data_IF_968806055523
#
_entry.id   IF_968806055523
#
_cell.length_a   1.000
_cell.length_b   1.000
_cell.length_c   1.000
_cell.angle_alpha   90.00
_cell.angle_beta   90.00
_cell.angle_gamma   90.00
#
_symmetry.space_group_name_H-M   'P 1'
#
loop_
_entity.id
_entity.type
_entity.pdbx_description
1 polymer ?
#
# COMPACT_ATOMS: atom_id res chain seq x y z
N UNK A 1 21.81 -8.31 31.97
CA UNK A 1 20.91 -8.41 30.90
C UNK A 1 19.97 -9.12 31.08
N UNK A 2 19.70 -10.76 30.81
CA UNK A 2 18.99 -11.79 31.21
C UNK A 2 18.42 -11.79 32.49
N UNK A 3 19.47 -11.13 33.56
CA UNK A 3 18.77 -10.64 35.27
C UNK A 3 17.69 -9.89 35.33
N UNK A 4 17.89 -8.79 34.57
CA UNK A 4 17.09 -7.71 34.54
C UNK A 4 15.49 -8.14 33.79
N UNK A 5 15.77 -8.44 32.60
CA UNK A 5 14.62 -8.93 31.70
C UNK A 5 13.94 -10.06 32.90
N UNK A 6 14.54 -11.06 33.62
CA UNK A 6 13.78 -11.83 34.74
C UNK A 6 13.28 -11.25 35.78
N UNK A 7 13.86 -10.50 36.04
CA UNK A 7 13.26 -9.51 37.46
C UNK A 7 12.23 -8.35 36.76
N UNK A 8 12.39 -8.21 35.48
CA UNK A 8 11.04 -7.41 34.68
C UNK A 8 9.82 -8.35 34.25
N UNK A 9 10.03 -9.49 34.10
CA UNK A 9 9.02 -10.32 34.27
C UNK A 9 8.31 -10.93 35.46
N UNK A 10 8.98 -10.96 36.55
CA UNK A 10 8.70 -11.01 38.09
C UNK A 10 8.03 -10.05 38.37
N UNK A 11 8.20 -8.85 38.26
CA UNK A 11 7.20 -7.63 38.43
C UNK A 11 6.41 -7.62 38.17
N UNK A 12 6.05 -7.75 36.45
CA UNK A 12 4.99 -8.46 35.60
C UNK A 12 3.42 -9.38 36.30
N UNK A 13 4.65 -10.24 36.31
CA UNK A 13 3.72 -11.35 37.41
C UNK A 13 2.83 -10.94 38.79
N UNK A 14 3.73 -10.20 39.28
CA UNK A 14 3.23 -9.70 40.48
C UNK A 14 2.24 -8.55 40.27
N UNK A 15 2.34 -7.91 39.25
CA UNK A 15 1.58 -6.59 39.06
C UNK A 15 0.04 -7.67 38.06
N UNK A 16 0.03 -8.68 37.92
CA UNK A 16 -0.99 -9.53 37.36
C UNK A 16 -1.86 -9.79 38.27
N UNK A 17 -1.41 -10.78 39.07
CA UNK A 17 -1.66 -11.18 40.46
C UNK A 17 -2.44 -10.01 41.25
N UNK A 18 -1.48 -8.75 41.83
CA UNK A 18 -2.31 -7.52 42.30
C UNK A 18 -3.76 -7.26 41.60
N UNK A 19 -3.75 -7.11 40.02
CA UNK A 19 -4.52 -6.78 39.73
C UNK A 19 -5.53 -8.19 39.29
N UNK A 20 -5.76 -9.26 39.87
CA UNK A 20 -6.61 -10.53 39.99
C UNK A 20 -7.52 -9.84 41.12
N UNK A 21 -6.71 -10.07 41.97
CA UNK A 21 -6.94 -9.48 43.22
C UNK A 21 -8.08 -8.05 43.31
N UNK A 22 -7.74 -7.10 43.11
CA UNK A 22 -8.37 -5.96 42.91
C UNK A 22 -9.13 -6.05 42.26
N UNK A 23 -9.50 -6.59 40.85
CA UNK A 23 -10.81 -7.27 39.70
C UNK A 23 -11.64 -7.96 40.94
N UNK A 24 -10.96 -8.94 41.81
CA UNK A 24 -12.49 -10.08 41.95
C UNK A 24 -13.00 -9.04 43.61
N UNK A 25 -12.22 -7.67 43.52
CA UNK A 25 -12.86 -6.60 44.69
C UNK A 25 -14.01 -5.97 44.33
N UNK A 26 -13.91 -5.12 43.36
CA UNK A 26 -14.33 -4.36 42.29
C UNK A 26 -13.84 -3.82 41.18
N UNK A 27 -14.50 -4.43 39.94
CA UNK A 27 -13.91 -4.39 38.53
C UNK A 27 -14.13 -3.00 38.41
N UNK A 28 -15.11 -1.85 38.33
CA UNK A 28 -15.04 -0.44 38.24
C UNK A 28 -13.77 0.19 38.60
N UNK A 29 -14.02 0.32 40.29
CA UNK A 29 -12.76 1.13 40.47
C UNK A 29 -11.47 0.41 40.45
N UNK A 30 -11.13 -0.74 39.76
CA UNK A 30 -10.13 -1.28 39.46
C UNK A 30 -9.67 -0.73 37.99
N UNK A 31 -10.49 -0.11 36.95
CA UNK A 31 -10.54 0.29 36.16
C UNK A 31 -10.19 1.91 36.21
N UNK A 32 -10.76 2.49 37.00
CA UNK A 32 -10.19 3.98 37.65
C UNK A 32 -8.76 3.94 38.07
N UNK A 33 -8.38 3.09 38.47
CA UNK A 33 -6.98 2.65 39.37
C UNK A 33 -5.81 3.02 38.00
N UNK A 34 -6.49 1.97 36.90
CA UNK A 34 -5.58 1.77 36.12
C UNK A 34 -5.45 3.11 34.87
N UNK A 35 -6.30 3.96 34.81
CA UNK A 35 -6.35 5.43 34.17
C UNK A 35 -6.08 6.74 34.49
N UNK A 36 -5.94 6.54 36.40
CA UNK A 36 -5.77 7.25 36.95
C UNK A 36 -4.24 7.83 36.48
N UNK A 37 -4.11 9.39 36.46
CA UNK A 37 -2.63 9.83 36.15
C UNK A 37 -1.77 9.55 37.28
N UNK A 38 -0.77 8.86 37.31
CA UNK A 38 0.06 8.97 38.23
C UNK A 38 1.39 10.29 38.16
N UNK A 39 1.11 11.38 38.82
CA UNK A 39 1.73 12.38 39.24
C UNK A 39 3.57 12.13 39.10
N UNK A 40 3.88 11.02 40.13
CA UNK A 40 5.15 10.86 40.19
C UNK A 40 5.98 9.92 39.11
N UNK A 41 4.80 9.52 37.85
CA UNK A 41 5.25 9.07 36.66
C UNK A 41 5.37 9.49 35.62
N UNK A 42 5.21 11.04 35.43
CA UNK A 42 5.24 12.23 34.49
C UNK A 42 3.81 12.29 34.19
N UNK A 43 2.63 11.89 34.45
CA UNK A 43 1.13 12.24 34.68
C UNK A 43 0.45 10.90 34.29
N UNK A 44 1.53 10.14 33.39
CA UNK A 44 1.26 8.73 32.40
C UNK A 44 0.25 7.77 33.37
N UNK A 45 -0.90 7.13 32.40
CA UNK A 45 -1.40 6.52 33.20
C UNK A 45 -0.72 4.88 33.45
N UNK A 46 -1.27 4.06 34.41
CA UNK A 46 -0.69 2.86 34.44
C UNK A 46 -0.99 1.83 33.39
N UNK A 47 -1.91 1.83 32.89
CA UNK A 47 -2.31 1.38 31.35
C UNK A 47 -0.60 2.11 30.29
N UNK A 48 -0.82 3.00 30.58
CA UNK A 48 0.00 3.63 28.82
C UNK A 48 1.57 3.39 29.85
N UNK A 49 2.15 2.86 30.62
CA UNK A 49 3.24 2.36 31.54
C UNK A 49 3.38 0.82 31.08
N UNK A 50 2.60 0.54 31.28
CA UNK A 50 2.65 -0.80 30.73
C UNK A 50 2.88 -1.28 29.79
N UNK A 51 1.90 -0.68 28.00
CA UNK A 51 2.50 -0.66 26.84
C UNK A 51 3.56 0.33 26.95
N UNK A 52 4.45 1.35 27.28
CA UNK A 52 5.23 1.09 27.04
C UNK A 52 6.41 0.65 27.62
N UNK A 53 6.33 0.11 28.44
CA UNK A 53 6.91 -1.62 28.69
C UNK A 53 6.82 -3.25 28.45
N UNK A 54 6.84 -2.59 27.26
CA UNK A 54 6.02 -3.82 26.21
C UNK A 54 5.37 -5.18 27.20
N UNK A 55 4.37 -5.04 28.69
CA UNK A 55 4.49 -5.93 29.02
C UNK A 55 2.86 -6.58 28.49
N UNK A 56 2.66 -7.26 27.69
CA UNK A 56 1.42 -7.78 26.96
C UNK A 56 1.09 -8.49 27.62
N UNK A 57 1.54 -9.33 28.51
CA UNK A 57 0.64 -10.43 29.61
C UNK A 57 -0.50 -9.56 30.43
N UNK A 58 0.10 -8.61 30.90
CA UNK A 58 -0.84 -7.41 31.71
C UNK A 58 -1.25 -7.07 30.89
N UNK A 59 -1.35 -6.09 29.64
CA UNK A 59 -2.68 -6.25 28.73
C UNK A 59 -3.81 -6.49 28.55
N UNK A 60 -2.93 -8.49 28.60
CA UNK A 60 -3.97 -9.17 27.86
C UNK A 60 -4.87 -9.67 28.97
N UNK A 61 -4.77 -8.96 30.46
CA UNK A 61 -5.73 -9.39 31.52
C UNK A 61 -7.13 -8.72 31.12
N UNK A 62 -7.97 -10.05 31.53
CA UNK A 62 -9.44 -10.09 31.45
C UNK A 62 -10.00 -8.54 31.83
N UNK A 63 -9.26 -7.78 32.51
CA UNK A 63 -9.96 -7.14 33.27
C UNK A 63 -9.65 -5.70 32.40
N UNK A 64 -8.72 -5.73 31.96
CA UNK A 64 -8.42 -4.62 31.02
C UNK A 64 -8.87 -4.83 29.13
N UNK A 65 -8.74 -5.87 29.17
CA UNK A 65 -9.78 -5.99 27.63
C UNK A 65 -11.15 -6.09 27.75
N UNK A 66 -11.84 -6.11 28.96
CA UNK A 66 -13.41 -5.44 29.18
C UNK A 66 -13.50 -4.18 29.57
N UNK A 67 -12.34 -3.26 29.96
CA UNK A 67 -12.48 -2.09 29.96
C UNK A 67 -11.92 -1.41 28.66
N UNK A 68 -11.25 -2.33 27.75
CA UNK A 68 -11.02 -1.86 26.04
C UNK A 68 -12.31 -1.64 25.14
N UNK A 69 -12.39 -2.97 25.55
CA UNK A 69 -14.24 -3.69 24.88
C UNK A 69 -15.26 -2.00 25.65
N UNK A 70 -15.22 -1.83 27.04
CA UNK A 70 -16.16 -0.48 27.76
C UNK A 70 -15.97 0.30 26.75
N UNK A 71 -14.68 1.04 26.34
CA UNK A 71 -14.06 2.20 25.71
C UNK A 71 -14.95 1.79 24.58
N UNK A 72 -14.37 0.65 23.79
CA UNK A 72 -14.64 0.63 22.69
C UNK A 72 -16.18 1.04 21.82
N UNK A 73 -16.73 0.31 23.04
CA UNK A 73 -18.30 0.09 22.20
C UNK A 73 -19.06 1.40 22.93
N UNK A 74 -18.35 1.78 23.57
CA UNK A 74 -18.97 3.14 24.72
C UNK A 74 -19.97 2.43 26.16
N UNK A 75 -20.45 3.53 26.92
CA UNK A 75 -21.58 2.30 28.21
C UNK A 75 -22.42 1.50 27.37
N UNK A 76 -21.85 1.02 26.38
CA UNK A 76 -23.06 -0.23 25.47
C UNK A 76 -22.46 -1.33 26.91
N UNK A 77 -23.40 -1.31 27.77
CA UNK A 77 -23.70 -2.59 28.67
C UNK A 77 -24.06 -4.25 27.95
N UNK A 78 -23.17 -4.99 27.87
CA UNK A 78 -23.32 -6.06 27.51
C UNK A 78 -25.21 -6.85 28.04
N UNK A 79 -26.29 -6.67 27.37
CA UNK A 79 -27.09 -7.08 26.99
C UNK A 79 -26.99 -8.22 26.16
N UNK A 80 -27.43 -9.00 26.03
CA UNK A 80 -27.19 -9.69 24.33
C UNK A 80 -28.50 -9.45 23.55
N UNK A 81 -29.51 -9.06 23.70
CA UNK A 81 -30.46 -8.30 22.91
C UNK A 81 -30.07 -6.75 22.04
N UNK A 82 -28.79 -6.14 22.59
CA UNK A 82 -28.25 -5.03 22.24
C UNK A 82 -27.13 -5.42 20.77
N UNK A 83 -27.06 -6.24 20.48
CA UNK A 83 -26.20 -6.96 19.82
C UNK A 83 -26.55 -6.72 18.24
N UNK A 84 -27.96 -7.28 18.03
CA UNK A 84 -28.60 -6.68 16.42
C UNK A 84 -28.69 -5.28 16.41
N UNK A 85 -29.31 -4.94 17.35
CA UNK A 85 -29.81 -3.53 17.84
C UNK A 85 -28.30 -3.02 17.29
N UNK A 86 -27.26 -2.94 17.69
CA UNK A 86 -25.70 -2.52 17.29
C UNK A 86 -25.83 -2.23 15.56
N UNK A 87 -25.68 -3.65 14.86
CA UNK A 87 -25.87 -4.19 13.65
C UNK A 87 -26.61 -3.39 13.08
N UNK A 88 -28.28 -3.10 13.67
CA UNK A 88 -28.72 -2.33 12.94
C UNK A 88 -29.15 -0.62 12.81
N UNK A 89 -27.91 -0.62 14.17
CA UNK A 89 -27.69 1.13 14.20
C UNK A 89 -26.55 1.89 13.29
N UNK A 90 -25.52 0.60 12.60
CA UNK A 90 -24.70 0.75 12.07
C UNK A 90 -25.12 1.13 10.39
N UNK A 91 -26.28 -0.05 10.12
CA UNK A 91 -27.02 0.16 8.76
C UNK A 91 -27.49 1.17 8.86
N UNK A 92 -28.13 1.92 9.36
CA UNK A 92 -29.44 3.21 9.48
C UNK A 92 -28.66 4.01 10.83
N UNK A 93 -27.76 4.89 10.77
CA UNK A 93 -27.48 5.55 11.54
C UNK A 93 -28.20 7.22 12.13
N UNK A 94 -28.88 7.18 11.26
CA UNK A 94 -30.11 8.31 11.15
C UNK A 94 -31.22 7.60 12.32
N UNK A 95 -31.75 6.34 12.29
CA UNK A 95 -32.54 5.35 13.12
C UNK A 95 -31.67 5.49 14.98
N UNK A 96 -30.48 5.22 14.86
CA UNK A 96 -29.29 4.92 16.02
C UNK A 96 -29.82 5.55 17.15
N UNK A 97 -30.16 6.86 16.91
CA UNK A 97 -30.20 7.82 18.62
C UNK A 97 -32.02 7.32 19.08
N UNK A 98 -33.23 6.75 18.45
CA UNK A 98 -34.46 6.19 18.93
C UNK A 98 -33.64 4.80 19.23
N UNK A 99 -32.87 3.72 18.48
CA UNK A 99 -32.91 2.15 18.84
C UNK A 99 -31.16 2.15 20.05
N UNK A 100 -31.02 3.39 20.23
CA UNK A 100 -30.43 3.43 21.52
C UNK A 100 -30.59 4.57 22.92
N UNK A 101 -31.86 4.47 22.90
CA UNK A 101 -32.30 5.51 23.25
C UNK A 101 -31.83 5.33 25.08
N UNK A 102 -31.72 3.90 25.47
CA UNK A 102 -31.40 3.75 26.99
C UNK A 102 -30.10 3.88 27.41
N UNK A 103 -29.06 4.77 26.24
CA UNK A 103 -27.48 4.60 26.22
C UNK A 103 -27.04 6.22 26.41
N UNK A 104 -28.06 7.36 26.20
CA UNK A 104 -28.12 8.72 26.13
C UNK A 104 -28.96 8.93 27.35
N UNK A 105 -28.38 10.07 28.16
CA UNK A 105 -29.11 10.96 29.18
C UNK A 105 -30.40 11.13 28.71
N UNK A 106 -31.53 10.91 29.62
CA UNK A 106 -32.90 11.45 28.86
C UNK A 106 -32.72 13.18 28.97
N UNK A 107 -31.95 13.68 29.35
CA UNK A 107 -32.11 15.00 28.92
C UNK A 107 -31.56 15.44 27.13
N UNK A 108 -30.94 14.66 26.70
CA UNK A 108 -29.96 14.61 25.54
C UNK A 108 -30.55 15.14 24.42
N UNK A 109 -30.96 16.19 23.58
CA UNK A 109 -31.90 16.10 22.52
C UNK A 109 -31.38 15.26 21.36
N UNK A 110 -32.27 14.57 21.09
CA UNK A 110 -31.77 13.97 19.25
C UNK A 110 -30.65 14.17 18.69
N UNK A 111 -29.99 15.49 18.13
CA UNK A 111 -29.02 15.66 17.42
C UNK A 111 -27.62 15.45 18.54
N UNK A 112 -28.02 15.56 20.00
CA UNK A 112 -26.97 15.74 20.36
C UNK A 112 -26.53 13.89 20.66
N UNK A 113 -27.58 13.09 20.67
CA UNK A 113 -27.42 12.06 20.57
C UNK A 113 -27.20 10.97 20.03
N UNK A 114 -27.58 11.64 18.66
CA UNK A 114 -27.02 11.08 17.35
C UNK A 114 -25.37 11.60 16.86
N UNK A 115 -24.69 12.89 17.50
CA UNK A 115 -22.86 13.17 17.69
C UNK A 115 -22.35 12.35 18.20
N UNK A 116 -22.94 11.85 19.33
CA UNK A 116 -22.26 10.87 20.31
C UNK A 116 -22.06 9.81 20.01
N UNK A 117 -23.08 9.42 19.50
CA UNK A 117 -22.95 7.73 18.50
C UNK A 117 -21.96 7.94 17.51
N UNK A 118 -22.22 9.20 16.81
CA UNK A 118 -20.86 8.90 15.47
C UNK A 118 -19.75 9.60 16.01
N UNK A 119 -19.70 9.91 17.11
CA UNK A 119 -17.99 9.84 17.89
C UNK A 119 -17.41 8.74 18.56
N UNK A 120 -18.59 7.27 18.77
CA UNK A 120 -17.62 6.33 19.15
C UNK A 120 -16.73 6.04 18.46
N UNK A 121 -15.73 5.16 19.13
CA UNK A 121 -14.51 4.43 18.48
C UNK A 121 -15.02 3.21 17.49
N UNK A 122 -16.08 2.33 18.16
CA UNK A 122 -16.75 1.35 16.75
C UNK A 122 -17.11 1.90 15.40
N UNK A 123 -18.11 3.39 16.02
CA UNK A 123 -18.66 4.13 15.07
C UNK A 123 -18.16 4.62 13.87
N UNK A 124 -17.18 5.12 13.89
CA UNK A 124 -15.58 5.97 13.34
C UNK A 124 -15.11 4.74 12.68
N UNK A 125 -14.60 3.54 13.39
CA UNK A 125 -13.69 1.83 12.81
C UNK A 125 -14.66 1.32 11.60
N UNK A 126 -16.44 1.52 11.57
CA UNK A 126 -17.32 0.92 10.71
C UNK A 126 -17.21 1.83 9.89
N UNK A 127 -17.65 2.75 10.00
CA UNK A 127 -17.77 4.09 8.75
C UNK A 127 -16.25 4.20 7.85
N UNK A 128 -14.92 4.64 8.54
CA UNK A 128 -14.18 4.53 7.71
C UNK A 128 -13.65 3.06 7.43
N UNK A 129 -14.38 1.82 8.06
CA UNK A 129 -13.81 0.73 7.01
C UNK A 129 -14.66 0.72 5.56
N UNK A 130 -15.87 1.47 5.63
CA UNK A 130 -16.58 0.51 4.81
C UNK A 130 -16.63 1.94 3.57
N UNK A 131 -16.18 3.43 3.81
CA UNK A 131 -15.44 4.37 3.28
C UNK A 131 -14.26 3.86 2.58
N UNK A 132 -13.29 3.16 2.92
CA UNK A 132 -12.16 2.90 2.87
C UNK A 132 -12.54 1.63 1.53
N UNK A 133 -13.22 0.41 1.46
CA UNK A 133 -13.82 -0.29 1.00
C UNK A 133 -15.02 0.44 -0.32
N UNK A 134 -15.62 1.38 -0.13
CA UNK A 134 -15.74 2.42 -1.94
C UNK A 134 -15.00 2.83 -2.51
N UNK A 135 -14.16 3.36 -1.55
CA UNK A 135 -12.88 3.87 -1.76
C UNK A 135 -12.15 3.60 -2.84
N UNK A 136 -11.75 2.07 -2.17
CA UNK A 136 -10.84 0.70 -3.28
C UNK A 136 -12.21 0.08 -4.63
N UNK A 137 -13.42 -0.16 -4.34
CA UNK A 137 -14.41 -0.30 -5.55
C UNK A 137 -14.55 0.85 -6.19
N UNK A 138 -14.29 2.10 -6.03
CA UNK A 138 -13.82 3.19 -7.31
C UNK A 138 -12.72 3.09 -7.51
N UNK A 139 -11.59 3.08 -7.04
CA UNK A 139 -10.25 3.63 -7.61
C UNK A 139 -9.82 1.88 -8.95
N UNK A 140 -10.60 0.70 -8.32
CA UNK A 140 -10.69 -0.72 -9.52
C UNK A 140 -11.60 0.02 -10.82
N UNK A 141 -12.60 0.65 -10.53
CA UNK A 141 -13.97 1.07 -11.31
C UNK A 141 -12.78 2.04 -12.53
N UNK A 142 -12.41 2.49 -11.98
CA UNK A 142 -11.18 4.25 -12.99
C UNK A 142 -9.95 3.11 -13.72
N UNK A 143 -9.43 2.53 -12.65
CA UNK A 143 -8.53 1.62 -13.43
C UNK A 143 -8.71 1.01 -14.56
N UNK A 144 -9.91 0.27 -14.40
CA UNK A 144 -10.37 -0.86 -15.15
C UNK A 144 -11.02 -0.28 -16.51
N UNK A 145 -12.38 0.58 -16.30
CA UNK A 145 -12.41 0.98 -17.46
C UNK A 145 -12.56 2.42 -18.42
N UNK A 146 -11.57 3.10 -17.42
CA UNK A 146 -11.46 4.75 -18.36
C UNK A 146 -10.58 5.17 -18.18
N UNK A 147 -9.20 4.20 -18.56
CA UNK A 147 -7.53 5.27 -18.54
C UNK A 147 -7.51 5.48 -20.02
N UNK A 148 -8.66 6.94 -20.05
CA UNK A 148 -8.50 7.58 -21.27
C UNK A 148 -7.04 8.88 -21.57
N UNK A 149 -6.38 9.45 -22.76
CA UNK A 149 -5.60 10.27 -22.81
C UNK A 149 -5.76 12.01 -21.97
N UNK A 150 -7.22 12.39 -22.23
CA UNK A 150 -7.31 13.31 -21.24
C UNK A 150 -8.03 12.87 -19.84
N UNK A 151 -7.73 13.73 -19.08
CA UNK A 151 -8.41 12.85 -17.39
C UNK A 151 -9.90 13.48 -17.17
N UNK A 152 -10.54 12.07 -17.39
CA UNK A 152 -12.14 12.16 -17.47
C UNK A 152 -12.42 12.28 -16.10
N UNK A 153 -13.41 13.59 -15.38
CA UNK A 153 -14.27 13.72 -13.88
C UNK A 153 -13.66 12.74 -13.03
N UNK A 154 -14.29 11.25 -13.44
CA UNK A 154 -14.03 9.97 -12.40
C UNK A 154 -12.37 10.15 -12.08
N UNK A 155 -11.55 10.34 -12.65
CA UNK A 155 -10.06 10.06 -12.31
C UNK A 155 -9.57 11.05 -11.59
N UNK A 156 -10.13 12.79 -11.32
CA UNK A 156 -9.87 13.95 -10.82
C UNK A 156 -10.80 13.37 -9.19
N UNK A 157 -11.82 12.69 -8.97
CA UNK A 157 -12.35 12.16 -8.24
C UNK A 157 -11.75 11.78 -7.33
N UNK A 158 -10.72 10.49 -7.89
CA UNK A 158 -9.84 9.78 -7.24
C UNK A 158 -8.72 10.33 -7.08
N UNK A 159 -7.98 11.32 -7.78
CA UNK A 159 -6.80 12.11 -7.19
C UNK A 159 -7.35 13.13 -6.01
N UNK A 160 -8.52 13.66 -5.80
CA UNK A 160 -8.90 14.70 -4.73
C UNK A 160 -9.30 13.34 -3.62
N UNK A 161 -10.02 12.10 -3.93
CA UNK A 161 -10.04 11.32 -2.75
C UNK A 161 -8.48 10.63 -1.98
N UNK A 162 -7.65 10.36 -2.83
CA UNK A 162 -6.20 9.76 -2.58
C UNK A 162 -5.20 11.02 -1.43
N UNK A 163 -5.77 12.30 -1.85
CA UNK A 163 -5.08 13.23 -1.51
C UNK A 163 -5.54 13.76 -0.52
N UNK A 164 -7.00 13.58 -0.53
CA UNK A 164 -7.41 13.63 1.25
C UNK A 164 -7.42 12.40 2.49
N UNK A 165 -6.67 11.35 1.91
CA UNK A 165 -6.27 10.28 2.86
C UNK A 165 -4.67 10.15 2.99
N UNK A 166 -3.81 10.92 2.15
CA UNK A 166 -2.48 11.10 1.94
C UNK A 166 -2.46 12.08 3.41
N UNK A 167 -3.24 13.49 3.28
CA UNK A 167 -3.24 14.13 3.89
C UNK A 167 -4.00 14.00 5.50
N UNK A 168 -4.76 12.92 5.51
CA UNK A 168 -5.03 12.15 6.86
C UNK A 168 -4.28 11.45 7.46
N UNK A 169 -2.98 10.51 6.51
CA UNK A 169 -1.73 9.98 6.85
C UNK A 169 -1.09 10.77 7.10
N UNK A 170 -0.90 11.96 6.92
CA UNK A 170 0.22 12.64 7.03
C UNK A 170 -0.21 13.73 8.60
N UNK A 171 -1.21 13.87 8.82
CA UNK A 171 -1.65 14.18 9.88
C UNK A 171 -1.61 13.37 11.17
N UNK A 172 -2.01 11.50 11.07
CA UNK A 172 -1.55 11.22 11.88
C UNK A 172 -0.11 10.83 12.38
N UNK A 173 0.83 10.85 11.21
CA UNK A 173 2.48 10.68 11.36
C UNK A 173 2.90 12.03 12.07
N UNK A 174 2.42 13.46 11.60
CA UNK A 174 3.11 14.28 12.34
C UNK A 174 2.41 14.58 14.12
N UNK A 175 1.44 13.74 14.42
CA UNK A 175 0.83 13.93 15.62
C UNK A 175 1.61 13.32 16.47
N UNK A 176 2.31 12.08 16.02
CA UNK A 176 2.70 11.25 16.64
C UNK A 176 4.29 11.81 16.70
N UNK A 177 4.94 12.74 15.50
CA UNK A 177 6.25 12.96 15.97
C UNK A 177 6.20 14.21 16.87
N UNK A 178 5.14 15.10 17.16
CA UNK A 178 4.96 15.76 17.82
C UNK A 178 5.46 15.49 19.54
N UNK A 179 5.00 14.28 20.18
CA UNK A 179 5.24 14.27 21.06
C UNK A 179 7.04 13.53 21.77
N UNK A 180 7.70 13.96 20.52
CA UNK A 180 9.15 13.33 20.78
C UNK A 180 9.91 14.69 20.17
N UNK A 181 9.32 15.72 20.34
CA UNK A 181 10.44 16.77 20.04
C UNK A 181 10.67 17.62 21.35
N UNK A 182 12.42 16.85 21.21
CA UNK A 182 13.11 17.87 22.08
C UNK A 182 14.18 18.07 21.06
N UNK A 183 14.84 19.09 21.05
CA UNK A 183 15.11 20.44 19.93
C UNK A 183 16.60 19.70 19.99
N UNK A 184 16.78 19.77 18.81
CA UNK A 184 18.23 19.81 18.02
C UNK A 184 18.96 18.73 17.11
N UNK A 185 18.22 17.97 16.59
CA UNK A 185 18.71 17.76 15.14
C UNK A 185 17.38 16.64 14.17
N UNK A 186 16.45 17.60 13.66
CA UNK A 186 15.81 16.86 12.83
C UNK A 186 15.71 15.62 11.94
N UNK A 187 16.98 15.95 10.92
CA UNK A 187 17.81 14.88 10.89
C UNK A 187 17.83 13.15 10.67
N UNK A 188 18.39 13.01 12.38
CA UNK A 188 18.71 12.34 12.95
C UNK A 188 17.23 11.52 13.81
N UNK A 189 16.05 12.94 14.15
CA UNK A 189 14.74 12.55 14.49
C UNK A 189 13.96 11.70 13.45
N UNK A 190 14.00 12.44 12.42
CA UNK A 190 13.39 11.72 11.22
C UNK A 190 14.27 9.93 10.99
N UNK A 191 15.38 10.24 11.18
CA UNK A 191 15.96 9.03 10.65
C UNK A 191 15.44 8.17 11.47
N UNK A 192 15.51 8.03 13.45
CA UNK A 192 14.89 7.27 14.21
C UNK A 192 13.22 7.04 14.23
N UNK A 193 12.62 7.75 13.86
CA UNK A 193 11.06 7.61 13.25
C UNK A 193 10.98 6.78 12.24
N UNK A 194 11.27 7.14 11.06
CA UNK A 194 11.72 6.36 9.91
C UNK A 194 12.25 4.71 9.84
N UNK A 195 13.18 4.66 11.49
CA UNK A 195 13.60 3.84 11.99
C UNK A 195 12.37 2.64 12.55
N UNK A 196 11.51 3.35 13.27
CA UNK A 196 10.68 3.10 14.08
C UNK A 196 9.53 2.31 13.26
N UNK A 197 8.99 3.13 12.07
CA UNK A 197 7.76 2.93 10.69
C UNK A 197 8.42 1.54 10.45
N UNK A 198 10.00 1.45 10.19
CA UNK A 198 10.69 0.12 9.70
C UNK A 198 10.31 -0.75 10.35
N UNK A 199 10.27 -0.40 11.46
CA UNK A 199 10.85 -2.07 12.76
C UNK A 199 9.34 -1.94 13.64
N UNK A 200 8.26 -1.32 13.60
CA UNK A 200 6.87 -1.70 14.61
C UNK A 200 6.03 -1.77 13.93
N UNK A 201 5.54 -1.18 12.80
CA UNK A 201 4.29 -1.53 12.41
C UNK A 201 4.35 -1.92 10.32
N UNK A 202 4.62 -2.84 9.91
CA UNK A 202 4.46 -2.87 8.95
C UNK A 202 3.60 -2.65 7.92
N UNK A 203 2.21 -2.60 8.50
CA UNK A 203 1.15 -1.49 7.91
C UNK A 203 1.44 -0.52 7.45
N UNK A 204 1.86 0.28 8.04
CA UNK A 204 2.38 1.75 8.10
C UNK A 204 3.05 1.82 6.86
N UNK A 205 3.96 1.18 6.86
CA UNK A 205 4.98 1.11 5.56
C UNK A 205 4.32 0.88 4.29
N UNK A 206 3.54 -0.18 4.42
CA UNK A 206 2.54 -0.16 2.90
C UNK A 206 1.74 0.26 2.69
N UNK A 207 1.11 1.46 3.27
CA UNK A 207 0.30 2.26 3.44
C UNK A 207 1.24 3.82 2.93
N UNK A 208 1.94 3.80 3.06
CA UNK A 208 3.99 4.76 2.80
C UNK A 208 3.53 4.41 1.69
N UNK A 209 4.16 3.56 1.28
CA UNK A 209 4.62 2.63 0.35
C UNK A 209 3.65 2.93 -1.35
N UNK A 210 2.45 2.30 -0.49
CA UNK A 210 1.00 2.49 -2.08
C UNK A 210 1.10 4.11 -2.22
N UNK A 211 1.02 5.05 -1.18
CA UNK A 211 0.80 6.68 -2.14
C UNK A 211 1.91 7.06 -2.50
N UNK A 212 3.48 6.58 -2.17
CA UNK A 212 4.22 6.74 -2.93
C UNK A 212 4.33 6.41 -4.26
N UNK A 213 4.43 5.06 -4.48
CA UNK A 213 3.68 4.56 -5.88
C UNK A 213 2.31 5.87 -6.61
N UNK A 214 1.43 5.89 -5.53
CA UNK A 214 0.29 6.61 -6.11
C UNK A 214 0.88 7.74 -6.68
N UNK A 215 1.57 8.58 -5.80
CA UNK A 215 2.51 10.05 -6.13
C UNK A 215 3.23 10.38 -7.63
N UNK A 216 4.02 8.86 -7.68
CA UNK A 216 4.79 8.77 -9.20
C UNK A 216 3.98 9.06 -10.00
N UNK A 217 2.89 7.74 -10.07
CA UNK A 217 1.82 7.70 -11.32
C UNK A 217 1.22 8.96 -11.75
N UNK A 218 0.92 10.06 -10.56
CA UNK A 218 0.14 11.33 -10.22
C UNK A 218 1.14 12.32 -11.08
N UNK A 219 2.59 12.50 -11.06
CA UNK A 219 2.75 12.96 -11.69
C UNK A 219 3.72 12.88 -12.98
N UNK A 220 3.33 11.53 -13.37
CA UNK A 220 3.71 10.98 -14.65
C UNK A 220 2.47 11.49 -15.36
N UNK A 221 1.13 11.32 -15.04
CA UNK A 221 0.03 11.44 -15.50
C UNK A 221 0.05 13.64 -15.87
N UNK A 222 0.54 14.24 -14.73
CA UNK A 222 0.95 15.61 -15.01
C UNK A 222 1.20 15.89 -16.14
N UNK A 223 2.85 15.10 -16.18
CA UNK A 223 3.64 15.21 -17.10
C UNK A 223 3.20 15.44 -18.59
N UNK A 224 2.10 14.11 -18.66
CA UNK A 224 1.60 13.77 -19.80
C UNK A 224 0.40 15.10 -20.00
N UNK A 225 -0.46 15.39 -19.29
CA UNK A 225 -1.70 16.75 -19.34
C UNK A 225 -0.69 18.01 -19.56
N UNK A 226 0.60 18.32 -19.11
CA UNK A 226 1.28 19.69 -19.62
C UNK A 226 1.93 19.28 -20.91
N UNK A 227 2.63 18.43 -20.78
CA UNK A 227 3.10 18.07 -22.59
C UNK A 227 1.56 18.04 -23.45
N UNK A 228 0.70 17.86 -23.74
CA UNK A 228 -0.44 17.57 -24.16
C UNK A 228 -1.10 19.16 -24.48
N UNK A 229 -0.94 20.31 -23.45
CA UNK A 229 -1.05 21.07 -23.00
C UNK A 229 -0.22 22.25 -23.89
N UNK A 230 0.67 21.80 -24.05
CA UNK A 230 1.95 22.76 -24.91
C UNK A 230 1.98 22.57 -26.08
N UNK A 231 1.09 21.86 -27.06
CA UNK A 231 0.61 20.86 -28.46
C UNK A 231 -0.34 22.13 -28.69
N UNK A 232 -1.40 22.00 -27.58
CA UNK A 232 -2.53 22.89 -27.79
C UNK A 232 -2.11 24.57 -27.05
N UNK A 233 -1.40 24.72 -26.67
CA UNK A 233 -0.94 26.55 -26.30
C UNK A 233 -0.26 26.82 -27.31
N UNK A 234 -0.67 27.68 -27.77
CA UNK A 234 -0.26 28.86 -28.55
C UNK A 234 1.39 29.32 -28.98
N UNK A 235 1.63 28.65 -30.11
CA UNK A 235 2.48 29.72 -30.77
C UNK A 235 2.57 31.57 -29.71
N UNK A 236 3.48 31.03 -28.70
CA UNK A 236 4.43 31.96 -28.51
C UNK A 236 5.20 32.87 -29.25
N UNK A 237 5.17 33.57 -30.37
CA UNK A 237 5.60 35.08 -31.04
C UNK A 237 6.67 35.34 -29.82
N UNK A 238 7.65 34.73 -29.85
CA UNK A 238 8.59 35.51 -28.79
C UNK A 238 10.04 35.61 -29.57
N UNK A 239 9.90 36.69 -30.11
CA UNK A 239 11.55 37.11 -30.11
C UNK A 239 11.72 37.61 -28.94
N UNK A 240 12.78 36.79 -28.42
CA UNK A 240 13.97 36.89 -27.32
C UNK A 240 14.38 36.06 -26.29
N UNK A 241 15.30 36.25 -26.76
CA UNK A 241 16.47 35.25 -25.82
C UNK A 241 15.83 35.08 -24.39
N UNK A 242 16.15 33.67 -23.98
CA UNK A 242 17.28 33.30 -23.30
C UNK A 242 17.12 32.06 -22.14
N UNK A 243 18.10 30.87 -22.47
CA UNK A 243 18.36 29.96 -21.56
C UNK A 243 17.62 29.36 -20.94
N UNK A 244 17.49 27.87 -21.08
CA UNK A 244 16.99 26.63 -20.40
C UNK A 244 17.25 25.80 -21.54
N UNK A 245 18.37 25.55 -21.61
CA UNK A 245 18.86 24.01 -22.80
C UNK A 245 18.97 23.04 -21.82
N UNK A 246 18.04 21.93 -21.81
CA UNK A 246 18.34 20.99 -21.10
C UNK A 246 19.49 19.53 -22.31
N UNK A 247 20.12 19.34 -21.85
CA UNK A 247 21.66 18.01 -22.70
C UNK A 247 20.89 17.49 -23.26
N UNK A 248 19.62 16.93 -23.55
CA UNK A 248 19.01 16.20 -25.12
C UNK A 248 18.90 17.00 -25.99
N UNK A 249 19.34 18.73 -26.02
CA UNK A 249 19.05 19.22 -26.90
C UNK A 249 20.26 18.93 -27.58
N UNK A 250 21.63 19.18 -26.73
CA UNK A 250 22.73 19.70 -27.34
C UNK A 250 23.68 17.90 -28.31
N UNK A 251 23.15 16.61 -27.72
CA UNK A 251 23.29 15.83 -28.09
C UNK A 251 22.86 15.37 -29.37
N UNK A 252 21.52 15.59 -29.79
CA UNK A 252 20.34 15.50 -30.72
C UNK A 252 21.57 16.38 -31.72
N UNK A 253 21.42 17.37 -31.72
CA UNK A 253 21.98 19.17 -32.63
C UNK A 253 23.60 18.45 -33.53
N UNK A 254 24.32 17.49 -32.51
CA UNK A 254 25.32 17.51 -32.80
C UNK A 254 25.44 16.36 -33.62
N UNK A 255 24.64 15.10 -33.69
CA UNK A 255 24.79 14.01 -34.56
C UNK A 255 24.03 13.66 -35.37
N UNK A 256 22.92 14.86 -35.40
CA UNK A 256 22.24 15.46 -36.81
C UNK A 256 23.03 15.99 -37.41
N UNK A 257 23.94 16.47 -36.92
CA UNK A 257 24.28 17.79 -38.20
C UNK A 257 25.65 17.23 -38.82
N UNK A 258 26.61 16.00 -38.32
CA UNK A 258 27.75 15.18 -38.62
C UNK A 258 26.81 14.30 -39.80
N UNK A 259 25.55 13.87 -39.54
CA UNK A 259 25.52 13.43 -40.99
C UNK A 259 24.52 13.79 -41.88
N UNK A 260 24.30 15.38 -42.20
CA UNK A 260 23.68 16.03 -42.56
C UNK A 260 24.50 17.20 -43.82
N UNK A 261 25.98 16.77 -43.88
CA UNK A 261 26.94 18.04 -44.34
C UNK A 261 26.91 17.74 -45.87
N UNK A 262 26.99 16.56 -46.61
CA UNK A 262 27.35 16.20 -47.54
C UNK A 262 26.55 16.25 -48.92
N UNK A 263 25.15 17.23 -49.09
CA UNK A 263 24.53 17.30 -50.20
C UNK A 263 24.66 18.71 -51.05
N UNK A 264 25.10 19.24 -50.79
CA UNK A 264 24.63 21.12 -51.97
C UNK A 264 23.81 20.50 -52.90
N UNK A 265 22.60 21.27 -52.40
CA UNK A 265 21.60 22.03 -53.21
C UNK A 265 20.64 22.54 -52.86
N UNK A 266 20.71 24.39 -53.13
CA UNK A 266 19.90 25.05 -52.18
C UNK A 266 18.25 25.07 -53.26
N UNK A 267 17.56 24.76 -52.57
CA UNK A 267 16.18 24.59 -53.09
C UNK A 267 15.24 23.74 -52.37
N UNK A 268 14.97 23.47 -50.70
CA UNK A 268 13.59 23.04 -50.17
C UNK A 268 14.24 22.98 -48.81
N UNK A 269 13.75 24.53 -48.02
CA UNK A 269 13.39 24.29 -47.07
C UNK A 269 12.44 23.67 -45.96
N UNK A 270 11.23 23.88 -47.01
CA UNK A 270 10.12 23.82 -46.35
C UNK A 270 9.82 22.15 -45.98
N UNK A 271 10.05 21.13 -46.96
CA UNK A 271 10.19 19.85 -46.94
C UNK A 271 11.15 19.00 -46.01
N UNK A 272 11.99 19.64 -45.35
CA UNK A 272 12.96 18.98 -44.42
C UNK A 272 12.50 19.57 -43.08
N UNK A 273 11.78 21.26 -43.03
CA UNK A 273 11.36 20.94 -41.65
C UNK A 273 9.98 20.71 -40.96
N UNK A 274 9.27 20.05 -42.51
CA UNK A 274 8.48 19.19 -41.81
C UNK A 274 8.44 17.41 -41.35
N UNK A 275 9.59 17.23 -41.89
CA UNK A 275 10.10 16.20 -41.86
C UNK A 275 10.76 16.10 -40.58
N UNK A 276 11.40 16.86 -39.99
CA UNK A 276 11.77 17.13 -38.68
C UNK A 276 10.62 17.40 -37.33
N UNK A 277 10.01 18.27 -37.70
CA UNK A 277 8.89 18.26 -37.06
C UNK A 277 7.96 17.15 -36.79
N UNK A 278 7.92 16.19 -37.69
CA UNK A 278 7.17 14.91 -37.95
C UNK A 278 7.61 13.95 -37.32
N UNK A 279 9.07 13.70 -37.34
CA UNK A 279 10.09 13.19 -36.30
C UNK A 279 9.84 13.53 -34.75
N UNK A 280 10.40 14.64 -34.54
CA UNK A 280 10.00 15.65 -32.86
C UNK A 280 8.65 15.06 -32.66
N UNK A 281 7.56 15.04 -33.62
CA UNK A 281 6.27 15.32 -33.31
C UNK A 281 5.85 13.46 -32.65
N UNK A 282 6.46 12.39 -33.95
CA UNK A 282 6.27 11.13 -33.16
C UNK A 282 7.27 10.53 -32.26
N UNK A 283 8.22 11.16 -32.12
CA UNK A 283 9.39 10.95 -30.91
C UNK A 283 8.51 11.34 -29.88
N UNK A 284 7.65 12.33 -29.25
CA UNK A 284 6.71 13.01 -28.26
C UNK A 284 5.66 11.89 -27.94
N UNK A 285 5.01 11.92 -29.13
CA UNK A 285 4.15 10.39 -29.20
C UNK A 285 4.33 9.48 -28.62
N UNK A 286 5.42 8.88 -28.98
CA UNK A 286 6.03 7.54 -28.27
C UNK A 286 6.38 7.69 -27.20
N UNK A 287 7.20 8.43 -26.52
CA UNK A 287 7.25 9.16 -25.34
C UNK A 287 5.64 9.16 -24.20
N UNK A 288 5.10 9.93 -24.44
CA UNK A 288 3.38 10.25 -24.13
C UNK A 288 2.96 8.82 -23.71
N UNK A 289 2.97 7.88 -24.90
CA UNK A 289 2.30 6.22 -24.59
C UNK A 289 3.00 5.67 -23.69
N UNK A 290 4.49 5.80 -23.72
CA UNK A 290 5.00 4.74 -22.62
C UNK A 290 4.85 5.37 -21.52
N UNK A 291 4.39 6.87 -21.18
CA UNK A 291 4.42 7.50 -19.58
C UNK A 291 3.03 7.13 -19.08
N UNK A 292 2.45 7.02 -20.15
CA UNK A 292 1.03 6.61 -19.51
C UNK A 292 0.68 5.44 -19.19
N UNK A 293 1.40 4.24 -20.11
CA UNK A 293 1.41 2.53 -19.82
C UNK A 293 1.91 2.47 -18.72
N UNK A 294 3.46 3.37 -18.15
CA UNK A 294 4.15 3.21 -16.75
C UNK A 294 2.88 3.74 -15.95
N UNK A 295 2.32 5.13 -15.91
CA UNK A 295 1.52 5.61 -14.79
C UNK A 295 0.26 4.53 -14.68
N UNK A 296 -0.13 4.28 -15.02
CA UNK A 296 -1.20 3.05 -15.28
C UNK A 296 -0.74 1.82 -14.31
N UNK A 297 0.59 1.17 -14.85
CA UNK A 297 1.39 0.54 -13.93
C UNK A 297 1.92 1.00 -12.38
N UNK A 298 1.97 2.14 -11.85
CA UNK A 298 2.30 2.51 -10.63
C UNK A 298 0.58 2.92 -10.13
N UNK A 299 -0.09 3.20 -10.46
CA UNK A 299 -1.93 3.22 -10.25
C UNK A 299 -2.21 1.63 -9.91
N UNK A 300 -1.70 0.69 -10.50
CA UNK A 300 -2.03 -1.01 -10.61
C UNK A 300 -1.22 -1.26 -8.97
N UNK A 301 -0.21 -0.75 -9.04
CA UNK A 301 1.06 -1.23 -7.58
C UNK A 301 0.08 -0.61 -6.61
N UNK A 302 -0.53 0.21 -6.92
CA UNK A 302 -0.82 1.68 -5.69
C UNK A 302 -2.24 1.08 -5.02
N UNK A 303 -2.61 0.12 -6.04
CA UNK A 303 -3.94 -0.47 -5.57
C UNK A 303 -4.01 -2.06 -5.22
N UNK A 304 -3.04 -2.59 -5.48
CA UNK A 304 -2.62 -3.72 -4.83
C UNK A 304 -2.65 -3.47 -3.36
N UNK A 305 -1.26 -2.47 -3.11
CA UNK A 305 -0.68 -2.47 -2.26
C UNK A 305 -2.19 -1.60 -1.12
N UNK A 306 -2.92 -1.07 -1.54
CA UNK A 306 -3.77 -1.03 -1.16
C UNK A 306 -5.30 -1.38 -0.51
N UNK A 307 -5.45 -2.51 -1.37
CA UNK A 307 -6.28 -3.70 -1.04
C UNK A 307 -5.40 -4.78 -0.35
N UNK A 308 -4.16 -4.39 0.06
CA UNK A 308 -3.62 -5.57 0.86
C UNK A 308 -3.44 -5.23 2.24
N UNK A 309 -3.56 -3.50 2.51
CA UNK A 309 -3.73 -2.81 3.55
C UNK A 309 -5.31 -3.01 4.42
N UNK A 310 -6.38 -3.56 3.25
CA UNK A 310 -7.12 -3.61 4.11
C UNK A 310 -7.57 -4.98 4.98
N UNK A 311 -6.65 -5.67 4.76
CA UNK A 311 -5.80 -6.42 6.13
C UNK A 311 -6.08 -6.03 7.11
N UNK A 312 -5.21 -4.64 7.42
CA UNK A 312 -5.48 -4.22 8.49
C UNK A 312 -6.59 -3.82 9.35
N UNK A 313 -7.80 -3.85 8.67
CA UNK A 313 -8.92 -3.70 9.22
C UNK A 313 -9.37 -4.95 9.63
N UNK A 314 -9.17 -6.09 9.50
CA UNK A 314 -9.59 -7.62 9.95
C UNK A 314 -8.61 -7.93 10.95
N UNK A 315 -7.56 -7.27 11.10
CA UNK A 315 -7.03 -6.93 12.54
C UNK A 315 -7.36 -6.76 13.68
N UNK A 316 -8.37 -6.25 13.75
CA UNK A 316 -9.36 -5.57 14.74
C UNK A 316 -10.16 -5.87 15.42
N UNK A 317 -10.61 -7.20 14.07
CA UNK A 317 -11.44 -8.04 14.58
C UNK A 317 -11.34 -9.07 15.55
N UNK A 318 -11.96 -9.24 16.79
CA UNK A 318 -12.06 -10.41 18.03
C UNK A 318 -11.51 -12.09 17.08
N UNK A 319 -12.30 -12.12 16.11
CA UNK A 319 -12.41 -13.79 15.50
C UNK A 319 -11.57 -14.05 14.20
N UNK A 320 -10.83 -12.77 13.50
CA UNK A 320 -10.80 -12.49 12.15
C UNK A 320 -9.08 -11.75 12.66
N UNK A 321 -8.63 -11.53 13.56
CA UNK A 321 -7.51 -10.75 13.50
C UNK A 321 -6.50 -11.83 14.19
N UNK A 322 -6.49 -12.45 15.13
CA UNK A 322 -6.17 -13.50 15.50
C UNK A 322 -5.59 -14.69 14.30
N UNK A 323 -6.74 -14.80 13.43
CA UNK A 323 -6.21 -15.96 11.73
C UNK A 323 -5.15 -15.01 11.03
N UNK A 324 -5.52 -13.61 10.53
CA UNK A 324 -4.47 -12.89 10.26
C UNK A 324 -3.35 -12.87 10.57
N UNK A 325 -3.15 -12.49 12.09
CA UNK A 325 -1.66 -12.33 12.50
C UNK A 325 -1.25 -13.77 12.39
N UNK A 326 -1.67 -14.82 12.35
CA UNK A 326 -1.41 -16.00 12.31
C UNK A 326 -0.39 -16.33 10.72
N UNK A 327 -1.76 -16.22 9.88
CA UNK A 327 -1.12 -16.25 8.23
C UNK A 327 0.16 -15.12 7.75
N UNK A 328 0.22 -13.95 8.52
CA UNK A 328 1.66 -13.44 7.69
C UNK A 328 2.41 -13.93 9.18
N UNK A 329 2.63 -14.96 10.26
CA UNK A 329 3.69 -15.76 10.64
C UNK A 329 3.97 -17.06 10.05
N UNK A 330 2.68 -17.58 9.34
CA UNK A 330 3.17 -18.95 8.55
C UNK A 330 3.52 -17.85 6.99
N UNK A 331 3.46 -17.20 6.52
CA UNK A 331 4.26 -16.34 5.56
C UNK A 331 5.41 -16.23 5.75
N UNK A 332 5.86 -16.27 6.74
CA UNK A 332 7.54 -16.22 7.09
C UNK A 332 8.19 -17.12 6.56
N UNK A 333 7.61 -18.29 7.47
CA UNK A 333 8.14 -19.76 7.34
C UNK A 333 7.77 -20.22 5.96
N UNK A 334 7.03 -20.27 5.12
CA UNK A 334 6.57 -20.42 4.11
C UNK A 334 8.31 -19.95 2.83
N UNK A 335 9.00 -18.72 3.23
CA UNK A 335 9.83 -18.06 2.73
C UNK A 335 10.80 -18.89 2.83
N UNK A 336 11.15 -19.56 3.68
CA UNK A 336 12.36 -20.25 3.86
C UNK A 336 12.05 -21.56 3.17
N UNK A 337 11.17 -21.70 3.21
CA UNK A 337 10.72 -23.26 2.19
C UNK A 337 10.86 -22.75 0.38
N UNK A 338 9.93 -21.46 0.17
CA UNK A 338 10.41 -21.18 -1.38
C UNK A 338 12.02 -21.03 -1.79
N UNK A 339 12.71 -20.69 -0.92
CA UNK A 339 14.23 -20.72 -1.20
C UNK A 339 14.78 -21.90 -1.13
N UNK A 340 14.49 -22.85 -0.68
CA UNK A 340 15.19 -24.32 -0.79
C UNK A 340 14.50 -24.72 -2.09
N UNK A 341 13.11 -24.56 -2.07
CA UNK A 341 12.73 -24.86 -3.60
C UNK A 341 13.16 -24.42 -4.98
N UNK A 342 13.25 -23.26 -4.57
CA UNK A 342 14.06 -22.47 -6.13
C UNK A 342 15.63 -23.17 -6.32
N UNK A 343 15.75 -23.77 -5.46
CA UNK A 343 17.53 -24.21 -6.14
C UNK A 343 16.84 -25.66 -6.48
N UNK A 344 15.23 -26.79 -6.14
CA UNK A 344 15.06 -27.73 -6.43
C UNK A 344 14.51 -26.97 -8.47
N UNK A 345 14.45 -26.36 -8.19
CA UNK A 345 13.56 -25.55 -9.56
C UNK A 345 14.43 -25.00 -10.39
N UNK A 346 15.75 -24.37 -10.14
CA UNK A 346 16.51 -24.30 -11.13
C UNK A 346 17.12 -25.62 -11.51
N UNK A 347 17.47 -26.60 -11.08
CA UNK A 347 18.29 -27.40 -11.09
C UNK A 347 17.63 -28.66 -12.19
N UNK A 348 15.58 -28.64 -12.42
CA UNK A 348 14.95 -29.68 -13.36
C UNK A 348 14.62 -28.79 -14.10
N UNK A 349 14.51 -26.92 -14.32
CA UNK A 349 14.28 -26.22 -15.38
C UNK A 349 15.54 -26.29 -16.12
N UNK A 350 16.77 -26.19 -15.59
CA UNK A 350 18.14 -25.96 -16.55
C UNK A 350 17.66 -27.49 -17.11
N UNK A 351 17.94 -28.25 -16.48
CA UNK A 351 17.82 -29.82 -17.20
C UNK A 351 16.71 -29.68 -18.78
N UNK A 352 15.47 -29.16 -18.05
CA UNK A 352 14.75 -29.76 -19.07
C UNK A 352 14.60 -28.76 -20.09
N UNK A 353 15.06 -27.29 -19.94
CA UNK A 353 15.42 -26.65 -20.93
C UNK A 353 16.79 -26.84 -21.80
N UNK A 354 17.39 -27.38 -21.64
CA UNK A 354 19.21 -28.07 -21.99
C UNK A 354 18.66 -29.53 -23.26
N UNK A 355 17.77 -30.31 -22.88
CA UNK A 355 16.90 -31.22 -23.14
C UNK A 355 15.81 -31.05 -24.81
N UNK A 356 15.35 -29.99 -23.96
CA UNK A 356 14.12 -29.66 -25.14
C UNK A 356 14.83 -28.99 -25.95
N UNK A 357 15.64 -27.92 -26.02
CA UNK A 357 15.99 -27.01 -26.70
C UNK A 357 17.70 -26.54 -26.96
N UNK A 358 17.62 -27.86 -27.81
CA UNK A 358 19.47 -28.17 -28.17
C UNK A 358 19.47 -26.97 -29.21
N UNK A 359 21.02 -26.17 -29.45
CA UNK A 359 21.17 -24.90 -29.63
C UNK A 359 20.32 -24.04 -30.79
N UNK A 360 19.15 -23.50 -29.61
CA UNK A 360 18.72 -21.93 -29.44
C UNK A 360 19.30 -20.83 -28.58
N UNK A 361 19.34 -19.64 -29.42
CA UNK A 361 19.89 -18.71 -28.82
C UNK A 361 19.27 -17.36 -28.17
N UNK A 362 17.81 -17.84 -28.32
CA UNK A 362 17.10 -16.82 -26.96
C UNK A 362 16.94 -16.98 -25.40
N UNK A 363 17.90 -15.72 -25.45
CA UNK A 363 18.23 -15.35 -24.39
C UNK A 363 17.01 -15.01 -23.62
N UNK A 364 16.01 -14.60 -23.67
CA UNK A 364 14.54 -14.04 -23.55
C UNK A 364 13.54 -15.06 -22.82
N UNK A 365 13.49 -16.30 -23.61
CA UNK A 365 13.09 -17.74 -23.60
C UNK A 365 13.64 -18.34 -22.71
N UNK A 366 14.75 -18.38 -22.43
CA UNK A 366 15.91 -18.81 -21.31
C UNK A 366 15.12 -18.97 -20.21
N UNK A 367 15.38 -17.29 -19.63
CA UNK A 367 15.01 -17.21 -18.44
C UNK A 367 13.49 -17.99 -17.71
N UNK A 368 12.23 -17.62 -18.65
CA UNK A 368 11.18 -17.95 -18.53
C UNK A 368 10.94 -19.66 -18.56
N UNK A 369 11.65 -20.06 -19.46
CA UNK A 369 11.72 -21.89 -19.91
C UNK A 369 12.32 -22.52 -18.22
N UNK A 370 13.57 -21.88 -17.40
CA UNK A 370 14.27 -22.44 -16.49
C UNK A 370 13.48 -22.12 -15.35
N UNK A 371 12.40 -21.05 -14.91
CA UNK A 371 12.08 -20.45 -13.66
C UNK A 371 10.72 -20.58 -14.12
N UNK A 372 9.92 -20.19 -14.74
CA UNK A 372 8.57 -20.11 -14.87
C UNK A 372 8.12 -21.18 -15.14
N UNK A 373 8.46 -21.95 -16.20
CA UNK A 373 7.71 -23.21 -16.79
C UNK A 373 7.94 -24.12 -15.41
N UNK A 374 8.73 -24.67 -15.18
CA UNK A 374 8.81 -25.59 -13.59
C UNK A 374 7.94 -25.08 -12.27
N UNK A 375 7.77 -23.84 -12.23
CA UNK A 375 7.15 -23.35 -11.47
C UNK A 375 5.49 -23.66 -11.62
N UNK A 376 5.11 -23.90 -12.63
CA UNK A 376 4.03 -23.61 -12.93
C UNK A 376 3.50 -25.09 -13.73
N UNK A 377 4.43 -26.19 -13.55
CA UNK A 377 4.22 -27.56 -13.50
C UNK A 377 4.34 -27.97 -12.18
N UNK A 378 4.21 -27.52 -11.34
CA UNK A 378 4.06 -27.35 -10.28
C UNK A 378 2.62 -27.76 -9.48
N UNK A 379 2.16 -26.69 -10.25
CA UNK A 379 0.79 -26.14 -10.12
C UNK A 379 -0.16 -27.62 -10.84
N UNK A 380 1.11 -28.11 -12.08
CA UNK A 380 -0.33 -28.87 -12.66
C UNK A 380 -0.39 -29.03 -14.03
N UNK A 381 0.22 -27.54 -14.66
CA UNK A 381 0.64 -27.08 -15.99
C UNK A 381 1.30 -27.90 -16.57
N UNK A 382 1.68 -28.92 -17.54
CA UNK A 382 2.51 -29.64 -17.82
C UNK A 382 2.95 -29.46 -19.60
N UNK A 383 2.10 -28.09 -20.20
CA UNK A 383 2.54 -27.70 -21.48
C UNK A 383 3.19 -28.29 -22.49
N UNK A 384 2.36 -29.55 -22.47
CA UNK A 384 2.43 -30.97 -23.40
C UNK A 384 2.43 -30.67 -24.65
N UNK A 385 1.41 -29.49 -24.99
CA UNK A 385 1.45 -29.40 -26.21
C UNK A 385 3.03 -28.42 -27.19
N UNK A 386 3.44 -27.87 -26.56
CA UNK A 386 4.78 -27.62 -26.68
C UNK A 386 6.33 -28.64 -26.75
N UNK A 387 5.94 -29.75 -25.87
CA UNK A 387 7.04 -30.42 -25.45
C UNK A 387 6.69 -31.32 -26.86
N UNK A 388 5.60 -31.89 -27.54
CA UNK A 388 5.61 -33.03 -28.39
C UNK A 388 5.30 -32.33 -30.35
N UNK A 389 5.15 -31.29 -29.90
CA UNK A 389 5.32 -30.30 -31.54
C UNK A 389 6.97 -29.87 -31.89
N UNK A 390 7.72 -29.66 -30.87
CA UNK A 390 9.02 -29.22 -31.41
C UNK A 390 9.90 -30.20 -32.49
N UNK A 391 9.86 -29.69 -33.21
CA UNK A 391 10.54 -30.51 -34.67
C UNK A 391 11.79 -29.93 -34.46
N UNK A 392 12.88 -31.54 -34.27
CA UNK A 392 14.34 -31.41 -34.68
C UNK A 392 14.67 -30.75 -36.21
N UNK A 393 14.77 -29.63 -36.02
CA UNK A 393 15.43 -29.32 -37.54
C UNK A 393 16.81 -29.90 -38.24
N UNK A 394 17.60 -30.83 -36.68
CA UNK A 394 18.77 -31.53 -37.61
C UNK A 394 18.00 -32.86 -38.59
N UNK A 395 16.97 -33.03 -38.43
CA UNK A 395 16.97 -34.86 -39.06
C UNK A 395 16.55 -34.73 -40.30
N UNK A 396 16.04 -33.55 -41.17
CA UNK A 396 15.61 -33.02 -42.38
C UNK A 396 16.17 -33.28 -43.21
N UNK A 397 17.73 -32.48 -42.94
CA UNK A 397 18.48 -32.75 -43.95
C UNK A 397 19.75 -33.93 -44.02
N UNK A 398 19.59 -35.37 -43.22
CA UNK A 398 20.47 -36.35 -43.40
C UNK A 398 19.46 -36.61 -44.45
N UNK A 399 18.20 -37.29 -44.50
CA UNK A 399 17.39 -37.88 -45.39
C UNK A 399 17.37 -37.32 -47.05
N UNK A 400 17.66 -36.09 -47.36
CA UNK A 400 17.69 -35.00 -48.29
C UNK A 400 19.08 -35.35 -49.52
N UNK A 401 19.97 -35.76 -48.74
CA UNK A 401 21.26 -36.07 -49.38
C UNK A 401 21.50 -37.20 -49.93
N UNK A 402 20.85 -38.44 -49.80
CA UNK A 402 20.92 -39.51 -50.24
C UNK A 402 19.64 -40.17 -51.30
N UNK A 403 18.99 -39.62 -52.45
CA UNK A 403 18.47 -39.90 -53.63
C UNK A 403 18.40 -38.57 -54.72
#
# INVERSE_FOLDING_TARGET
REELENLGKLCESDGIKLLERCSSVNIRRTEELCIRELPHWGNRSCLELAISGDSQNFVAHSTIQMFLKSVWFGSVRNRSDITVANYLSYAFPMLSPLLLSDFFSENDSYCLRFVKFMHLPSTIFVYSGIFYLLYLFYFAIVISMKFCKLPVIEEIILWIWTTALIAEWARKSFYSHRISINRNSILRDVQRTVSQWTSQDTWTFIEFLSYVMFGIGFILRLSIISSTLNIWGVGETTNSSSAATSTWDIISNKYLNELLWNHDDKNCPIYFDVEISFAKGLSIFYEQNVNMRLSQYFYCFSFILSVIRTLELCTVSKHLGSKVKTLFGVLADLFFFLIILSFFMVAYGVSVQSIIYTNEWRYYDLFFGIFVRPFFSMFGELFLGEVTSYQYSGLENIYSTQL
#
